data_IF_718150635714
#
_entry.id   IF_718150635714
#
_cell.length_a   1.000
_cell.length_b   1.000
_cell.length_c   1.000
_cell.angle_alpha   90.00
_cell.angle_beta   90.00
_cell.angle_gamma   90.00
#
_symmetry.space_group_name_H-M   'P 1'
#
loop_
_entity.id
_entity.type
_entity.pdbx_description
1 polymer ?
#
# COMPACT_ATOMS: atom_id res chain seq x y z
N UNK A 1 -32.47 13.33 75.51
CA UNK A 1 -31.37 13.23 76.42
C UNK A 1 -30.12 11.55 75.57
N UNK A 2 -29.08 11.90 75.61
CA UNK A 2 -28.15 12.68 75.50
C UNK A 2 -27.16 12.70 74.17
N UNK A 3 -26.37 13.54 74.01
CA UNK A 3 -25.29 13.79 73.40
C UNK A 3 -24.14 13.34 73.82
N UNK A 4 -23.13 12.66 73.27
CA UNK A 4 -21.48 12.95 73.12
C UNK A 4 -21.00 11.63 73.29
N UNK A 5 -20.12 11.65 72.63
CA UNK A 5 -18.57 11.09 73.14
C UNK A 5 -17.37 9.79 72.35
N UNK A 6 -17.13 10.24 71.59
CA UNK A 6 -15.23 9.94 71.63
C UNK A 6 -14.11 8.49 70.96
N UNK A 7 -13.81 8.47 70.14
CA UNK A 7 -12.41 8.19 69.87
C UNK A 7 -12.27 7.03 69.82
N UNK A 8 -12.15 6.26 68.65
CA UNK A 8 -10.52 5.17 68.60
C UNK A 8 -9.78 5.65 67.58
N UNK A 9 -8.76 6.06 67.72
CA UNK A 9 -7.70 6.30 66.98
C UNK A 9 -6.88 5.01 67.15
N UNK A 10 -6.89 4.35 65.81
CA UNK A 10 -5.78 3.05 65.91
C UNK A 10 -5.39 2.93 64.57
N UNK A 11 -4.72 3.84 63.52
CA UNK A 11 -2.99 3.70 63.92
C UNK A 11 -2.50 2.78 62.91
N UNK A 12 -2.24 2.59 61.58
CA UNK A 12 -1.25 1.48 61.42
C UNK A 12 -0.69 2.00 59.70
N UNK A 13 -0.49 3.35 59.01
CA UNK A 13 0.79 2.93 57.87
C UNK A 13 1.69 2.25 58.22
N UNK A 14 1.78 1.00 56.75
CA UNK A 14 3.33 0.22 56.79
C UNK A 14 3.47 0.79 55.63
N UNK A 15 4.62 1.60 55.75
CA UNK A 15 5.67 1.91 54.75
C UNK A 15 5.60 0.95 53.40
N UNK A 16 5.41 1.14 52.25
CA UNK A 16 5.93 0.59 51.27
C UNK A 16 6.35 1.20 49.83
N UNK A 17 6.91 2.00 49.62
CA UNK A 17 7.69 2.50 48.61
C UNK A 17 8.55 1.16 48.60
N UNK A 18 8.72 1.45 47.15
CA UNK A 18 9.80 -0.09 46.32
C UNK A 18 9.28 -1.08 46.04
N UNK A 19 8.33 -0.57 44.72
CA UNK A 19 8.00 -1.55 43.94
C UNK A 19 7.88 -0.67 42.42
N UNK A 20 8.60 0.18 41.85
CA UNK A 20 8.27 1.32 41.13
C UNK A 20 8.51 -0.09 39.49
N UNK A 21 7.52 -0.60 39.24
CA UNK A 21 7.53 -1.50 37.83
C UNK A 21 7.35 -0.55 36.57
N UNK A 22 8.05 -0.53 35.30
CA UNK A 22 8.54 0.38 34.85
C UNK A 22 6.58 0.44 33.55
N UNK A 23 6.04 1.36 33.87
CA UNK A 23 4.85 1.43 33.18
C UNK A 23 5.03 2.10 31.70
N UNK A 24 6.04 2.43 31.29
CA UNK A 24 6.52 2.91 29.76
C UNK A 24 6.13 2.03 28.82
N UNK A 25 6.88 0.86 29.00
CA UNK A 25 7.23 -0.40 28.12
C UNK A 25 5.10 -0.81 27.04
N UNK A 26 4.40 -1.17 28.28
CA UNK A 26 2.94 -1.11 27.94
C UNK A 26 2.27 -0.09 26.66
N UNK A 27 2.83 0.98 27.50
CA UNK A 27 2.22 2.29 26.74
C UNK A 27 2.68 2.47 25.14
N UNK A 28 3.51 2.30 24.84
CA UNK A 28 4.47 2.50 23.77
C UNK A 28 3.92 1.51 22.50
N UNK A 29 3.48 -0.08 23.06
CA UNK A 29 2.69 -1.06 22.22
C UNK A 29 1.14 -0.80 22.05
N UNK A 30 0.67 0.11 23.36
CA UNK A 30 -0.65 0.26 23.02
C UNK A 30 -1.22 1.32 21.64
N UNK A 31 0.16 2.14 22.17
CA UNK A 31 -0.66 3.34 20.63
C UNK A 31 0.00 3.01 19.73
N UNK A 32 0.80 1.86 18.77
CA UNK A 32 1.22 1.44 18.01
C UNK A 32 0.07 0.30 17.78
N UNK A 33 -0.65 -0.73 18.30
CA UNK A 33 -1.49 -1.35 17.82
C UNK A 33 -2.50 -0.30 17.55
N UNK A 34 -2.88 0.36 18.50
CA UNK A 34 -4.18 1.30 18.19
C UNK A 34 -4.00 2.25 16.67
N UNK A 35 -2.62 2.80 16.43
CA UNK A 35 -2.29 3.18 14.62
C UNK A 35 -2.27 1.74 13.96
N UNK A 36 -2.13 0.58 14.09
CA UNK A 36 -2.28 -0.59 13.59
C UNK A 36 -4.09 -0.41 13.48
N UNK A 37 -4.46 -0.97 14.17
CA UNK A 37 -6.25 -1.17 13.62
C UNK A 37 -6.50 -0.24 13.13
N UNK A 38 -6.14 1.34 13.26
CA UNK A 38 -7.14 2.51 12.50
C UNK A 38 -6.59 2.23 10.82
N UNK A 39 -4.83 2.58 10.83
CA UNK A 39 -4.41 2.01 9.36
C UNK A 39 -5.07 0.71 8.68
N UNK A 40 -5.49 -0.81 9.54
CA UNK A 40 -6.15 -1.67 9.03
C UNK A 40 -7.56 -1.35 8.37
N UNK A 41 -8.36 -0.50 9.23
CA UNK A 41 -9.85 0.00 8.86
C UNK A 41 -9.75 0.64 7.82
N UNK A 42 -8.58 1.86 7.40
CA UNK A 42 -8.32 2.37 6.23
C UNK A 42 -8.24 1.87 4.95
N UNK A 43 -7.05 0.84 5.37
CA UNK A 43 -7.13 0.10 4.17
C UNK A 43 -8.03 -0.87 3.55
N UNK A 44 -8.90 -1.69 4.59
CA UNK A 44 -9.95 -2.31 4.40
C UNK A 44 -11.22 -1.14 3.44
N UNK A 45 -11.01 -0.58 4.03
CA UNK A 45 -12.21 0.45 3.16
C UNK A 45 -11.48 0.74 1.85
N UNK A 46 -10.66 1.60 1.60
CA UNK A 46 -9.86 1.64 0.03
C UNK A 46 -9.43 0.52 -0.58
N UNK A 47 -9.26 -1.23 0.01
CA UNK A 47 -9.08 -1.95 -0.83
C UNK A 47 -10.74 -2.72 -1.56
N UNK A 48 -11.60 -2.49 -0.63
CA UNK A 48 -13.40 -2.58 -0.83
C UNK A 48 -13.80 -1.29 -1.55
N UNK A 49 -13.63 -0.09 -1.47
CA UNK A 49 -14.06 0.73 -2.46
C UNK A 49 -12.98 0.53 -4.00
N UNK A 50 -11.90 -0.06 -4.20
CA UNK A 50 -10.84 -0.36 -5.04
C UNK A 50 -11.77 -1.72 -5.78
N UNK A 51 -11.85 -2.12 -4.98
CA UNK A 51 -12.49 -4.10 -5.70
C UNK A 51 -13.98 -3.46 -6.40
N UNK A 52 -14.83 -2.56 -5.76
CA UNK A 52 -15.96 -1.95 -5.97
C UNK A 52 -16.09 -1.07 -7.61
N UNK A 53 -14.96 -0.54 -7.74
CA UNK A 53 -14.43 0.04 -9.00
C UNK A 53 -14.15 -0.65 -9.60
N UNK A 54 -13.46 -1.73 -9.90
CA UNK A 54 -12.66 -3.05 -10.44
C UNK A 54 -14.32 -3.91 -11.11
N UNK A 55 -14.88 -4.10 -10.17
CA UNK A 55 -16.29 -4.50 -10.56
C UNK A 55 -17.08 -3.97 -11.58
N UNK A 56 -17.40 -2.51 -11.70
CA UNK A 56 -17.77 -1.47 -12.05
C UNK A 56 -17.00 -1.60 -13.69
N UNK A 57 -15.84 -1.78 -13.89
CA UNK A 57 -14.77 -1.98 -14.87
C UNK A 57 -15.07 -3.53 -15.72
N UNK A 58 -15.93 -4.10 -14.80
CA UNK A 58 -15.61 -5.90 -15.37
C UNK A 58 -16.89 -6.13 -16.86
N UNK A 59 -18.09 -5.48 -16.61
CA UNK A 59 -19.38 -5.76 -17.61
C UNK A 59 -18.36 -5.75 -19.00
N UNK A 60 -17.20 -4.73 -19.31
CA UNK A 60 -16.95 -4.59 -20.70
C UNK A 60 -15.74 -5.42 -20.89
N UNK A 61 -14.58 -5.84 -20.15
CA UNK A 61 -13.10 -6.06 -20.22
C UNK A 61 -13.39 -8.17 -20.58
N UNK A 62 -14.33 -8.30 -19.65
CA UNK A 62 -14.86 -9.86 -19.49
C UNK A 62 -14.77 -10.66 -20.51
N UNK A 63 -15.34 -10.58 -21.47
CA UNK A 63 -15.64 -11.39 -22.80
C UNK A 63 -13.98 -11.00 -23.87
N UNK A 64 -13.44 -9.92 -23.74
CA UNK A 64 -12.38 -10.03 -24.38
C UNK A 64 -10.86 -10.39 -23.94
N UNK A 65 -10.95 -10.58 -22.70
CA UNK A 65 -9.83 -11.07 -21.62
C UNK A 65 -9.90 -12.42 -21.62
N UNK A 66 -10.57 -13.38 -21.64
CA UNK A 66 -10.90 -14.61 -21.86
C UNK A 66 -10.24 -14.76 -23.34
N UNK A 67 -10.64 -14.67 -24.21
CA UNK A 67 -10.17 -14.45 -25.73
C UNK A 67 -8.52 -14.15 -25.77
N UNK A 68 -8.02 -13.04 -25.13
CA UNK A 68 -6.54 -12.84 -24.71
C UNK A 68 -5.90 -13.75 -24.18
N UNK A 69 -6.56 -14.11 -23.06
CA UNK A 69 -5.79 -15.05 -22.75
C UNK A 69 -5.33 -16.63 -23.04
N UNK A 70 -6.86 -16.66 -23.96
CA UNK A 70 -6.08 -18.30 -25.04
C UNK A 70 -5.33 -18.23 -26.17
N UNK A 71 -5.47 -17.15 -26.72
CA UNK A 71 -5.07 -16.59 -27.92
C UNK A 71 -3.29 -15.93 -27.62
N UNK A 72 -3.48 -15.54 -26.60
CA UNK A 72 -1.73 -15.19 -25.58
C UNK A 72 -1.15 -16.59 -25.56
N UNK A 73 -1.68 -17.37 -24.62
CA UNK A 73 -1.04 -18.39 -24.37
C UNK A 73 -0.90 -19.71 -25.88
N UNK A 74 -1.51 -19.71 -26.18
CA UNK A 74 -1.35 -20.25 -27.52
C UNK A 74 -0.23 -19.61 -28.34
N UNK A 75 -0.11 -18.45 -28.43
CA UNK A 75 0.85 -17.62 -29.14
C UNK A 75 2.14 -17.97 -28.50
N UNK A 76 1.95 -17.60 -27.07
CA UNK A 76 4.13 -18.03 -26.56
C UNK A 76 4.09 -19.03 -26.62
N UNK A 77 3.66 -20.28 -26.58
CA UNK A 77 3.29 -22.03 -27.03
C UNK A 77 4.13 -21.96 -27.90
N UNK A 78 3.46 -21.36 -29.79
CA UNK A 78 3.80 -20.97 -31.19
C UNK A 78 5.29 -20.77 -30.99
N UNK A 79 5.96 -20.32 -30.37
CA UNK A 79 6.88 -19.41 -30.65
C UNK A 79 8.68 -19.84 -30.57
N UNK A 80 8.38 -21.75 -29.66
CA UNK A 80 9.43 -22.25 -29.46
C UNK A 80 9.45 -23.03 -30.73
N UNK A 81 8.91 -23.79 -31.57
CA UNK A 81 8.85 -24.21 -32.72
C UNK A 81 8.71 -23.84 -33.40
N UNK A 82 8.73 -22.60 -33.88
CA UNK A 82 8.76 -21.53 -34.56
C UNK A 82 10.04 -21.26 -35.01
N UNK A 83 10.46 -20.60 -33.18
CA UNK A 83 12.44 -20.29 -33.63
C UNK A 83 12.92 -21.83 -34.10
N UNK A 84 12.41 -22.77 -33.70
CA UNK A 84 13.21 -24.38 -34.53
C UNK A 84 13.16 -24.20 -35.60
N UNK A 85 12.06 -24.15 -36.28
CA UNK A 85 11.53 -24.06 -37.39
C UNK A 85 12.66 -23.09 -38.15
N UNK A 86 12.53 -22.10 -38.13
CA UNK A 86 13.48 -20.84 -38.50
C UNK A 86 15.08 -21.26 -38.78
N UNK A 87 15.49 -21.95 -37.21
CA UNK A 87 16.77 -21.82 -37.34
C UNK A 87 17.07 -23.50 -38.37
N UNK A 88 16.60 -24.26 -37.81
CA UNK A 88 16.77 -25.40 -38.99
C UNK A 88 16.73 -24.76 -40.49
N UNK A 89 15.55 -24.85 -41.04
CA UNK A 89 15.40 -24.04 -42.16
C UNK A 89 16.68 -22.82 -42.77
N UNK A 90 16.65 -22.23 -42.18
CA UNK A 90 17.81 -21.31 -42.39
C UNK A 90 19.28 -22.01 -42.48
N UNK A 91 19.66 -23.08 -41.37
CA UNK A 91 20.36 -24.16 -40.83
C UNK A 91 20.76 -24.58 -42.38
N UNK A 92 19.59 -25.23 -43.10
CA UNK A 92 20.08 -25.99 -44.30
C UNK A 92 19.97 -25.26 -45.42
N UNK A 93 19.54 -24.02 -45.76
CA UNK A 93 19.92 -22.73 -46.78
C UNK A 93 21.32 -22.31 -46.38
N UNK A 94 22.23 -22.70 -45.65
CA UNK A 94 23.19 -22.30 -45.33
C UNK A 94 24.31 -23.23 -45.52
N UNK A 95 24.04 -24.32 -45.86
CA UNK A 95 24.96 -25.66 -46.16
C UNK A 95 25.31 -26.19 -44.74
N UNK A 96 24.22 -26.08 -43.71
CA UNK A 96 24.23 -27.28 -42.50
C UNK A 96 24.70 -26.37 -41.24
N UNK A 97 25.45 -24.63 -41.43
CA UNK A 97 25.61 -23.86 -40.70
C UNK A 97 24.72 -23.33 -39.81
N UNK A 98 24.28 -24.25 -38.94
CA UNK A 98 23.29 -23.55 -37.95
C UNK A 98 23.30 -22.99 -36.81
N UNK A 99 25.01 -22.72 -36.27
CA UNK A 99 25.14 -21.63 -35.31
C UNK A 99 25.07 -20.18 -36.25
N UNK A 100 25.66 -20.00 -37.39
CA UNK A 100 25.34 -18.96 -38.13
C UNK A 100 24.09 -18.23 -37.96
N UNK A 101 22.93 -19.34 -38.28
CA UNK A 101 21.24 -19.17 -38.60
C UNK A 101 20.64 -18.66 -37.38
N UNK A 102 20.79 -19.77 -36.07
CA UNK A 102 20.71 -19.18 -34.67
C UNK A 102 21.25 -17.61 -34.72
N UNK A 103 22.51 -17.25 -34.58
CA UNK A 103 22.67 -16.32 -34.81
C UNK A 103 22.15 -14.58 -35.66
N UNK A 104 21.60 -15.25 -36.45
CA UNK A 104 21.12 -14.48 -37.79
C UNK A 104 19.45 -14.31 -37.15
N UNK A 105 19.00 -15.38 -36.76
CA UNK A 105 17.60 -15.44 -36.49
C UNK A 105 17.58 -14.42 -35.25
N UNK A 106 18.19 -15.06 -34.32
CA UNK A 106 17.99 -14.35 -33.20
C UNK A 106 18.40 -12.34 -33.34
N UNK A 107 19.48 -11.94 -34.24
CA UNK A 107 19.71 -10.47 -34.46
C UNK A 107 18.47 -10.15 -34.71
N UNK A 108 17.53 -10.90 -36.14
CA UNK A 108 16.09 -10.59 -36.55
C UNK A 108 15.27 -10.60 -35.23
N UNK A 109 14.96 -11.24 -34.64
CA UNK A 109 14.41 -11.26 -33.92
C UNK A 109 14.50 -10.72 -32.76
N UNK A 110 15.79 -10.29 -32.71
CA UNK A 110 16.10 -9.02 -30.99
C UNK A 110 15.66 -7.50 -32.21
N UNK A 111 16.18 -7.29 -33.06
CA UNK A 111 15.79 -6.09 -34.06
C UNK A 111 14.46 -5.33 -34.08
N UNK A 112 13.73 -6.47 -34.13
CA UNK A 112 11.86 -6.71 -34.39
C UNK A 112 11.23 -6.20 -33.08
N UNK A 113 11.50 -7.02 -32.20
CA UNK A 113 11.05 -7.62 -30.88
C UNK A 113 12.21 -6.49 -29.73
N UNK A 114 13.20 -6.20 -29.87
CA UNK A 114 13.70 -5.76 -29.00
C UNK A 114 13.00 -4.01 -28.76
N UNK A 115 12.45 -3.34 -29.60
CA UNK A 115 11.89 -1.61 -29.92
C UNK A 115 10.92 -1.71 -29.27
N UNK A 116 10.21 -3.38 -29.70
CA UNK A 116 8.57 -3.08 -28.91
C UNK A 116 8.72 -3.27 -27.85
N UNK A 117 9.57 -4.44 -26.96
CA UNK A 117 9.84 -4.38 -25.77
C UNK A 117 10.23 -3.49 -24.79
N UNK A 118 11.40 -2.76 -25.34
CA UNK A 118 11.59 -1.80 -25.12
C UNK A 118 10.83 -0.66 -24.90
N UNK A 119 10.30 -0.47 -25.70
CA UNK A 119 8.81 0.81 -25.51
C UNK A 119 7.59 0.39 -24.68
N UNK A 120 7.69 -1.05 -24.75
CA UNK A 120 6.45 -1.45 -23.34
C UNK A 120 7.51 -1.06 -22.00
N UNK A 121 8.37 -1.72 -21.58
CA UNK A 121 9.25 -1.82 -20.76
C UNK A 121 9.12 -0.33 -20.06
N UNK A 122 9.25 0.79 -21.04
CA UNK A 122 9.33 2.49 -21.09
C UNK A 122 8.31 2.86 -20.80
N UNK A 123 6.87 2.32 -21.13
CA UNK A 123 5.52 2.81 -20.74
C UNK A 123 5.03 2.44 -19.94
N UNK A 124 5.36 1.51 -19.47
CA UNK A 124 4.91 0.61 -17.51
C UNK A 124 6.07 1.21 -16.78
N UNK A 125 7.33 1.69 -17.25
CA UNK A 125 8.53 2.09 -16.42
C UNK A 125 7.51 3.57 -15.91
N UNK A 126 7.61 4.00 -17.10
CA UNK A 126 7.04 5.85 -17.42
C UNK A 126 5.37 6.08 -16.33
N UNK A 127 5.37 4.90 -16.41
CA UNK A 127 3.30 4.73 -16.12
C UNK A 127 3.47 4.21 -14.67
N UNK A 128 5.05 4.19 -14.05
CA UNK A 128 4.66 3.74 -12.74
C UNK A 128 3.23 4.34 -11.92
N UNK A 129 2.54 3.52 -11.66
CA UNK A 129 1.09 2.88 -11.31
C UNK A 129 0.55 5.26 -11.00
N UNK A 130 -0.19 5.65 -12.40
CA UNK A 130 -0.22 6.95 -12.02
C UNK A 130 -1.80 6.90 -10.99
N UNK A 131 -1.47 6.85 -9.90
CA UNK A 131 -2.93 6.79 -8.72
C UNK A 131 -3.22 8.47 -8.85
N UNK A 132 -3.86 9.45 -9.59
CA UNK A 132 -4.07 10.19 -9.56
C UNK A 132 -4.80 10.32 -8.49
N UNK A 133 -5.59 9.93 -7.95
CA UNK A 133 -6.48 9.45 -7.11
C UNK A 133 -5.66 9.69 -5.63
N UNK A 134 -5.11 8.98 -5.34
CA UNK A 134 -3.82 8.93 -4.25
C UNK A 134 -3.47 10.37 -3.78
N UNK A 135 -2.73 11.12 -4.63
CA UNK A 135 -2.35 12.59 -4.41
C UNK A 135 -3.44 13.18 -4.19
N UNK A 136 -4.47 13.55 -4.34
CA UNK A 136 -5.89 14.03 -4.03
C UNK A 136 -6.17 13.65 -2.06
N UNK A 137 -6.20 12.68 -2.00
CA UNK A 137 -6.50 12.02 -0.80
C UNK A 137 -5.72 12.62 0.35
N UNK A 138 -4.33 12.70 -0.27
CA UNK A 138 -3.12 12.95 0.82
C UNK A 138 -3.05 14.58 1.10
N UNK A 139 -3.60 15.00 -0.05
CA UNK A 139 -3.87 16.91 0.00
C UNK A 139 -5.03 16.83 0.70
N UNK A 140 -6.14 16.05 0.72
CA UNK A 140 -7.09 16.83 1.50
C UNK A 140 -7.08 16.18 3.23
N UNK A 141 -6.28 15.39 2.89
CA UNK A 141 -5.91 14.76 4.55
C UNK A 141 -5.17 15.94 5.44
N UNK A 142 -3.95 16.51 4.70
CA UNK A 142 -3.32 17.45 5.24
C UNK A 142 -4.03 18.71 5.65
N UNK A 143 -4.92 19.01 4.73
CA UNK A 143 -5.91 20.41 4.69
C UNK A 143 -6.61 20.23 5.59
N UNK A 144 -7.47 19.00 6.25
CA UNK A 144 -8.28 18.39 7.13
C UNK A 144 -7.88 18.22 8.69
N UNK A 145 -6.61 18.21 9.04
CA UNK A 145 -5.81 18.21 9.72
C UNK A 145 -4.81 19.70 10.33
N UNK A 146 -5.03 20.20 9.65
CA UNK A 146 -4.34 21.56 9.61
C UNK A 146 -5.91 22.65 10.24
N UNK A 147 -6.93 22.48 9.57
CA UNK A 147 -7.83 22.98 9.93
C UNK A 147 -8.23 22.45 11.79
N UNK A 148 -7.94 21.32 12.03
CA UNK A 148 -8.47 20.66 13.28
C UNK A 148 -7.43 21.38 14.14
N UNK A 149 -6.21 21.39 13.79
CA UNK A 149 -5.06 21.74 14.67
C UNK A 149 -5.18 23.76 14.80
N UNK A 150 -5.94 24.43 13.71
CA UNK A 150 -6.15 25.53 14.20
C UNK A 150 -7.60 25.87 14.83
N UNK A 151 -8.44 25.02 14.93
CA UNK A 151 -9.37 24.87 15.94
C UNK A 151 -9.25 24.69 17.37
N UNK A 152 -7.78 23.36 17.49
CA UNK A 152 -7.83 23.07 19.00
C UNK A 152 -6.91 24.40 19.82
N UNK A 153 -5.80 24.57 18.50
CA UNK A 153 -5.46 25.85 18.68
C UNK A 153 -5.53 27.05 19.69
N UNK A 154 -7.25 27.27 18.72
CA UNK A 154 -8.06 28.78 19.30
C UNK A 154 -8.94 28.27 20.50
N UNK A 155 -9.18 26.88 20.71
CA UNK A 155 -10.02 26.75 21.65
C UNK A 155 -9.09 26.62 23.10
N UNK A 156 -8.16 25.78 22.89
CA UNK A 156 -6.95 26.17 23.97
C UNK A 156 -6.60 27.32 24.56
N UNK A 157 -6.54 28.26 23.35
CA UNK A 157 -6.36 29.30 23.98
C UNK A 157 -7.30 30.21 24.69
N UNK A 158 -8.54 30.09 24.44
CA UNK A 158 -9.97 30.25 24.83
C UNK A 158 -10.03 30.27 26.17
N UNK A 159 -9.60 28.72 26.24
CA UNK A 159 -9.53 27.94 27.85
C UNK A 159 -8.56 28.50 28.91
N UNK A 160 -7.31 29.01 28.36
CA UNK A 160 -6.14 29.34 29.27
C UNK A 160 -6.10 30.97 29.85
N UNK A 161 -7.41 31.77 28.76
CA UNK A 161 -7.30 33.39 29.37
C UNK A 161 -9.40 32.89 30.07
N UNK A 162 -9.39 32.07 30.63
CA UNK A 162 -10.48 31.71 31.73
C UNK A 162 -10.47 31.59 32.77
N UNK A 163 -9.28 31.67 33.40
CA UNK A 163 -9.08 30.75 34.92
C UNK A 163 -8.14 32.48 35.75
N UNK A 164 -7.69 33.37 35.11
CA UNK A 164 -7.37 34.20 35.59
C UNK A 164 -8.41 35.85 36.10
N UNK A 165 -9.56 35.19 36.29
CA UNK A 165 -10.77 36.27 37.04
C UNK A 165 -11.75 35.68 38.09
N UNK A 166 -10.98 35.05 39.14
CA UNK A 166 -11.47 34.86 40.12
C UNK A 166 -10.46 34.81 41.22
N UNK A 167 -9.68 36.03 41.93
CA UNK A 167 -9.37 36.08 43.32
C UNK A 167 -8.84 37.43 43.08
#
# INVERSE_FOLDING_TARGET
MAISDNYQYSSQQPTNREARQPHSERAYSSVLNEVIASAKDVVRSEVNLFMTEFRQFQPHLTKHISQVVIFGTLLVMSVLPFLAFMVIGLGELLDGRYWLSSLIVSAVCAMIGGPLALSAFRKIKIEDINFSQTRRSLYEAVESTKQKLEKIKTSSKGSANGSKSYN
#
